data_IF_995989664628
#
_entry.id   IF_995989664628
#
_cell.length_a   1.000
_cell.length_b   1.000
_cell.length_c   1.000
_cell.angle_alpha   90.00
_cell.angle_beta   90.00
_cell.angle_gamma   90.00
#
_symmetry.space_group_name_H-M   'P 1'
#
loop_
_entity.id
_entity.type
_entity.pdbx_description
1 polymer ?
#
# COMPACT_ATOMS: atom_id res chain seq x y z
N UNK A 1 34.47 26.42 -28.21
CA UNK A 1 33.61 26.38 -26.35
C UNK A 1 34.69 27.07 -25.48
N UNK A 2 34.25 28.27 -24.90
CA UNK A 2 35.36 28.80 -23.51
C UNK A 2 35.42 28.21 -22.41
N UNK A 3 36.39 27.71 -22.10
CA UNK A 3 36.20 27.00 -20.46
C UNK A 3 35.33 27.68 -19.24
N UNK A 4 35.27 28.86 -19.33
CA UNK A 4 34.70 29.51 -18.31
C UNK A 4 33.11 29.65 -18.69
N UNK A 5 32.31 29.31 -19.89
CA UNK A 5 31.20 28.99 -19.81
C UNK A 5 30.82 27.80 -19.64
N UNK A 6 31.48 26.55 -19.62
CA UNK A 6 30.69 25.61 -19.01
C UNK A 6 30.73 25.56 -17.55
N UNK A 7 31.62 26.73 -16.79
CA UNK A 7 31.72 26.94 -15.27
C UNK A 7 30.55 27.63 -14.94
N UNK A 8 30.32 28.54 -15.84
CA UNK A 8 28.91 29.28 -15.69
C UNK A 8 27.57 28.87 -15.89
N UNK A 9 27.60 28.14 -16.20
CA UNK A 9 26.07 26.60 -16.51
C UNK A 9 26.73 26.03 -15.60
N UNK A 10 27.53 25.55 -14.51
CA UNK A 10 26.89 24.42 -13.86
C UNK A 10 27.24 25.27 -12.18
N UNK A 11 27.55 26.69 -12.02
CA UNK A 11 27.01 27.28 -10.80
C UNK A 11 25.84 27.93 -11.22
N UNK A 12 25.00 28.45 -12.41
CA UNK A 12 23.63 28.21 -12.42
C UNK A 12 22.91 27.39 -11.97
N UNK A 13 23.26 26.15 -12.38
CA UNK A 13 22.27 25.30 -12.12
C UNK A 13 22.00 24.83 -10.76
N UNK A 14 22.91 24.97 -10.50
CA UNK A 14 23.09 25.04 -8.52
C UNK A 14 22.29 25.64 -7.84
N UNK A 15 22.78 27.50 -8.19
CA UNK A 15 22.16 28.44 -7.58
C UNK A 15 20.26 28.33 -7.91
N UNK A 16 19.98 27.68 -9.01
CA UNK A 16 18.44 27.53 -9.48
C UNK A 16 18.22 26.34 -8.43
N UNK A 17 18.80 24.85 -8.68
CA UNK A 17 18.14 24.14 -7.45
C UNK A 17 18.53 24.63 -6.57
N UNK A 18 18.96 24.97 -5.90
CA UNK A 18 19.03 25.77 -4.49
C UNK A 18 18.10 26.76 -3.93
N UNK A 19 17.56 27.52 -4.86
CA UNK A 19 16.82 28.66 -4.79
C UNK A 19 15.40 28.26 -4.85
N UNK A 20 15.04 26.56 -5.73
CA UNK A 20 14.00 26.26 -6.27
C UNK A 20 14.13 25.39 -4.45
N UNK A 21 14.53 24.55 -4.46
CA UNK A 21 14.83 23.75 -3.20
C UNK A 21 14.19 25.00 -1.89
N UNK A 22 14.80 26.06 -1.88
CA UNK A 22 14.52 27.20 -0.76
C UNK A 22 13.35 27.64 -0.90
N UNK A 23 12.57 27.98 -1.97
CA UNK A 23 11.59 28.33 -2.27
C UNK A 23 10.62 27.26 -1.54
N UNK A 24 10.78 25.94 -2.27
CA UNK A 24 9.54 24.95 -1.66
C UNK A 24 9.80 24.62 -0.04
N UNK A 25 10.41 24.73 0.07
CA UNK A 25 11.00 24.46 1.73
C UNK A 25 10.22 25.88 2.68
N UNK A 26 10.35 26.90 1.46
CA UNK A 26 9.75 28.01 2.27
C UNK A 26 7.80 28.19 2.51
N UNK A 27 7.45 27.57 1.70
CA UNK A 27 6.25 27.26 1.05
C UNK A 27 6.00 26.24 2.09
N UNK A 28 6.30 24.77 2.22
CA UNK A 28 5.86 23.81 3.23
C UNK A 28 6.12 24.95 4.67
N UNK A 29 7.00 25.42 5.05
CA UNK A 29 6.99 26.02 6.47
C UNK A 29 6.10 27.07 6.27
N UNK A 30 5.30 27.72 5.71
CA UNK A 30 4.53 28.61 5.77
C UNK A 30 3.76 28.39 5.87
N UNK A 31 2.97 26.89 4.92
CA UNK A 31 1.59 26.74 5.20
C UNK A 31 1.45 25.86 6.58
N UNK A 32 2.85 25.27 6.86
CA UNK A 32 2.99 24.73 8.28
C UNK A 32 2.70 25.32 9.27
N UNK A 33 3.12 26.54 9.50
CA UNK A 33 3.09 28.07 10.55
C UNK A 33 1.89 29.11 10.31
N UNK A 34 1.01 28.38 9.27
CA UNK A 34 -0.30 29.01 9.04
C UNK A 34 -1.53 27.94 9.99
N UNK A 35 -0.73 26.88 10.22
CA UNK A 35 -1.83 25.89 11.44
C UNK A 35 -1.25 25.87 12.79
N UNK A 36 -0.33 26.85 12.87
CA UNK A 36 0.06 26.98 14.54
C UNK A 36 -1.04 28.48 15.32
N UNK A 37 -2.39 28.18 15.46
CA UNK A 37 -3.12 28.45 16.13
C UNK A 37 -3.83 27.88 17.01
N UNK A 38 -4.06 27.73 18.56
CA UNK A 38 -4.24 27.40 19.62
C UNK A 38 -5.79 27.05 19.74
N UNK A 39 -6.32 26.38 18.92
CA UNK A 39 -7.64 26.42 18.85
C UNK A 39 -8.44 25.04 18.58
N UNK A 40 -8.86 24.34 19.82
CA UNK A 40 -9.61 23.12 19.91
C UNK A 40 -9.17 22.29 18.28
N UNK A 41 -8.18 21.11 18.73
CA UNK A 41 -8.09 20.48 17.97
C UNK A 41 -9.15 20.09 17.01
N UNK A 42 -9.05 19.94 15.82
CA UNK A 42 -9.56 18.98 14.72
C UNK A 42 -8.85 17.41 14.56
N UNK A 43 -10.72 17.37 14.93
CA UNK A 43 -9.81 15.40 15.08
C UNK A 43 -9.48 15.59 13.62
N UNK A 44 -8.41 14.68 13.41
CA UNK A 44 -7.80 13.96 12.56
C UNK A 44 -8.94 13.35 11.81
N UNK A 45 -9.24 14.48 10.79
CA UNK A 45 -10.52 13.21 10.09
C UNK A 45 -9.66 11.98 9.29
N UNK A 46 -10.08 10.79 9.82
CA UNK A 46 -10.06 9.59 9.94
C UNK A 46 -10.23 9.69 7.80
N UNK A 47 -8.63 9.55 7.40
CA UNK A 47 -9.45 8.67 5.42
C UNK A 47 -10.23 7.72 5.98
N UNK A 48 -11.79 7.67 5.52
CA UNK A 48 -12.51 6.80 5.92
C UNK A 48 -11.79 5.54 5.63
N UNK A 49 -11.06 4.53 6.60
CA UNK A 49 -10.99 3.12 6.96
C UNK A 49 -12.97 3.25 6.82
N UNK A 50 -13.45 2.49 5.01
CA UNK A 50 -14.62 2.60 4.71
C UNK A 50 -15.02 0.95 5.81
N UNK A 51 -15.75 1.18 6.67
CA UNK A 51 -16.24 -0.19 7.79
C UNK A 51 -16.90 -0.86 6.75
N UNK A 52 -16.21 -1.24 6.30
CA UNK A 52 -17.14 -3.00 5.52
C UNK A 52 -17.16 -4.17 6.27
N UNK A 53 -18.18 -3.52 7.37
CA UNK A 53 -19.13 -5.03 8.18
C UNK A 53 -20.07 -5.24 7.39
N UNK A 54 -20.00 -6.52 6.73
CA UNK A 54 -21.10 -6.90 6.57
C UNK A 54 -22.19 -7.27 7.91
N UNK A 55 -23.18 -6.52 8.39
CA UNK A 55 -23.65 -6.79 9.74
C UNK A 55 -23.74 -8.63 10.21
N UNK A 56 -23.73 -8.85 11.04
CA UNK A 56 -23.97 -10.17 11.60
C UNK A 56 -22.74 -11.30 11.28
N UNK A 57 -21.74 -11.10 11.21
CA UNK A 57 -20.82 -12.19 11.69
C UNK A 57 -19.93 -11.62 12.63
N UNK A 58 -20.03 -12.92 13.87
CA UNK A 58 -18.97 -12.26 14.89
C UNK A 58 -17.57 -12.60 14.23
N UNK A 59 -16.75 -11.63 14.59
CA UNK A 59 -15.45 -11.74 13.24
C UNK A 59 -14.32 -12.57 14.52
N UNK A 60 -14.79 -13.98 14.50
CA UNK A 60 -13.41 -14.85 14.50
C UNK A 60 -12.36 -14.16 13.25
N UNK A 61 -11.43 -13.61 14.21
CA UNK A 61 -10.25 -12.65 13.04
C UNK A 61 -9.84 -13.67 12.27
N UNK A 62 -9.34 -13.89 11.01
CA UNK A 62 -9.31 -14.90 10.47
C UNK A 62 -7.38 -15.00 10.46
N UNK A 63 -6.96 -16.04 10.78
CA UNK A 63 -5.53 -15.97 10.83
C UNK A 63 -5.31 -15.46 9.41
N UNK A 64 -3.96 -14.91 9.48
CA UNK A 64 -3.28 -14.13 8.57
C UNK A 64 -3.08 -14.87 7.05
N UNK A 65 -2.53 -16.36 7.48
CA UNK A 65 -2.37 -17.08 6.63
C UNK A 65 -3.87 -17.29 5.47
N UNK A 66 -4.90 -17.42 6.54
CA UNK A 66 -6.48 -17.77 5.79
C UNK A 66 -6.89 -16.11 4.99
N UNK A 67 -6.86 -15.54 5.85
CA UNK A 67 -6.89 -14.19 4.64
C UNK A 67 -6.30 -14.05 3.37
N UNK A 68 -5.15 -14.01 3.79
CA UNK A 68 -3.57 -14.31 2.28
C UNK A 68 -4.34 -15.36 1.19
N UNK A 69 -5.05 -16.22 1.66
CA UNK A 69 -5.65 -17.84 0.90
C UNK A 69 -7.18 -17.23 0.05
N UNK A 70 -7.26 -16.24 1.25
CA UNK A 70 -8.76 -15.64 0.81
C UNK A 70 -9.05 -14.62 -0.49
N UNK A 71 -7.84 -13.80 -0.17
CA UNK A 71 -7.70 -12.65 -0.82
C UNK A 71 -6.83 -12.77 -2.37
N UNK A 72 -6.37 -14.50 -2.22
CA UNK A 72 -5.32 -14.74 -3.45
C UNK A 72 -6.70 -15.45 -4.01
N UNK A 73 -8.08 -16.10 -3.64
CA UNK A 73 -8.73 -16.22 -4.55
C UNK A 73 -9.47 -15.22 -5.14
N UNK A 74 -9.90 -14.10 -4.43
CA UNK A 74 -10.38 -12.77 -5.08
C UNK A 74 -9.61 -12.40 -6.16
N UNK A 75 -8.10 -12.21 -5.97
CA UNK A 75 -7.39 -11.82 -6.97
C UNK A 75 -7.28 -12.62 -8.16
N UNK A 76 -7.34 -13.63 -7.87
CA UNK A 76 -7.07 -14.81 -9.43
C UNK A 76 -8.49 -15.47 -9.99
N UNK A 77 -9.74 -15.11 -9.04
CA UNK A 77 -11.02 -15.66 -9.94
C UNK A 77 -11.37 -15.13 -11.13
N UNK A 78 -12.05 -15.54 -11.80
CA UNK A 78 -12.56 -14.66 -13.09
C UNK A 78 -13.49 -13.50 -12.91
N UNK A 79 -12.66 -12.37 -13.39
CA UNK A 79 -13.86 -11.24 -13.12
C UNK A 79 -15.26 -11.25 -13.73
N UNK A 80 -16.29 -10.90 -12.70
CA UNK A 80 -18.03 -10.86 -12.90
C UNK A 80 -18.47 -9.54 -13.21
N UNK A 81 -17.71 -9.14 -13.61
CA UNK A 81 -17.97 -7.44 -13.95
C UNK A 81 -18.42 -6.43 -12.88
N UNK A 82 -17.91 -7.08 -11.67
CA UNK A 82 -18.28 -6.28 -10.16
C UNK A 82 -17.19 -6.59 -9.11
N UNK A 83 -17.00 -4.92 -9.02
CA UNK A 83 -15.16 -5.39 -8.12
C UNK A 83 -15.80 -5.42 -6.48
N UNK A 84 -14.56 -6.48 -6.23
CA UNK A 84 -15.39 -6.99 -5.08
C UNK A 84 -13.97 -6.88 -3.68
N UNK A 85 -14.70 -6.20 -2.26
CA UNK A 85 -13.66 -6.17 -1.69
C UNK A 85 -12.54 -7.01 -0.69
N UNK A 86 -11.45 -7.20 -0.62
CA UNK A 86 -9.99 -7.69 -0.05
C UNK A 86 -10.63 -7.30 1.13
N UNK A 87 -10.07 -8.27 2.25
CA UNK A 87 -9.99 -8.35 3.50
C UNK A 87 -8.16 -7.93 3.97
N UNK A 88 -8.64 -6.72 5.15
CA UNK A 88 -7.26 -6.35 5.23
C UNK A 88 -7.02 -6.33 7.29
N UNK A 89 -7.92 -6.90 7.72
CA UNK A 89 -8.70 -7.27 8.93
C UNK A 89 -7.37 -8.00 9.73
N UNK A 90 -6.85 -9.36 9.11
CA UNK A 90 -5.93 -9.71 9.34
C UNK A 90 -4.34 -9.17 9.83
N UNK A 91 -4.15 -8.10 8.71
CA UNK A 91 -2.54 -7.54 8.07
C UNK A 91 -2.53 -6.47 9.14
N UNK A 92 -4.01 -5.67 9.59
CA UNK A 92 -4.00 -4.13 10.04
C UNK A 92 -3.72 -5.35 11.71
N UNK A 93 -4.46 -6.18 12.64
CA UNK A 93 -4.58 -6.58 14.09
C UNK A 93 -3.20 -7.44 13.97
N UNK A 94 -2.20 -8.02 13.61
CA UNK A 94 -1.54 -9.05 13.59
C UNK A 94 0.24 -8.62 13.03
N UNK A 95 0.52 -7.57 13.91
CA UNK A 95 1.80 -6.89 13.37
C UNK A 95 2.68 -7.78 13.65
N UNK A 96 2.51 -8.48 15.08
CA UNK A 96 3.53 -9.26 15.37
C UNK A 96 4.06 -10.59 14.99
N UNK A 97 2.81 -11.29 14.06
CA UNK A 97 2.93 -12.46 13.22
C UNK A 97 3.70 -11.81 11.83
N UNK A 98 3.27 -10.71 11.62
CA UNK A 98 4.31 -10.58 10.13
C UNK A 98 5.15 -9.83 10.32
N UNK A 99 6.03 -9.51 11.36
CA UNK A 99 7.50 -9.58 12.00
C UNK A 99 8.06 -10.81 11.82
N UNK A 100 7.13 -12.36 12.36
CA UNK A 100 7.70 -13.50 12.01
C UNK A 100 8.08 -13.86 10.90
N UNK A 101 7.83 -13.32 9.38
CA UNK A 101 7.81 -13.50 8.37
C UNK A 101 9.19 -13.76 7.59
N UNK A 102 9.80 -13.96 6.70
CA UNK A 102 10.83 -14.12 6.37
C UNK A 102 10.90 -12.25 5.71
N UNK A 103 11.83 -11.20 5.59
CA UNK A 103 12.11 -10.35 4.95
C UNK A 103 11.59 -9.59 3.60
N UNK A 104 11.58 -11.11 2.67
CA UNK A 104 10.84 -10.90 1.77
C UNK A 104 9.94 -11.10 1.21
N UNK A 105 8.88 -12.16 2.41
CA UNK A 105 7.42 -12.41 2.00
C UNK A 105 6.62 -11.04 2.91
N UNK A 106 7.33 -10.55 3.96
CA UNK A 106 7.24 -9.19 4.58
C UNK A 106 6.66 -8.27 3.43
N UNK A 107 7.68 -8.04 2.80
CA UNK A 107 7.89 -6.77 1.34
C UNK A 107 6.81 -6.72 0.47
N UNK A 108 6.66 -8.40 0.19
CA UNK A 108 5.62 -8.28 -1.14
C UNK A 108 4.16 -8.19 -0.65
N UNK A 109 4.26 -8.65 0.86
CA UNK A 109 2.86 -8.72 1.53
C UNK A 109 2.56 -7.10 1.75
N UNK A 110 3.40 -6.28 2.86
CA UNK A 110 3.23 -5.28 2.80
C UNK A 110 2.97 -4.17 1.19
N UNK A 111 2.98 -4.44 -0.09
CA UNK A 111 2.88 -3.82 -1.01
C UNK A 111 1.54 -4.71 -1.75
N UNK A 112 1.23 -5.65 -1.41
CA UNK A 112 -0.13 -6.60 -1.91
C UNK A 112 -0.93 -5.78 -0.62
N UNK A 113 -1.26 -5.37 0.42
CA UNK A 113 -2.15 -5.13 1.74
C UNK A 113 -1.98 -3.73 0.97
N UNK A 114 -0.94 -2.68 0.76
CA UNK A 114 -1.51 -1.67 -0.02
C UNK A 114 -2.51 -1.53 -1.22
N UNK A 115 -1.56 -2.23 -2.43
CA UNK A 115 -2.60 -2.47 -3.29
C UNK A 115 -4.41 -2.91 -3.07
N UNK A 116 -4.35 -3.76 -2.21
CA UNK A 116 -5.57 -4.17 -1.47
C UNK A 116 -6.41 -2.95 -0.92
N UNK A 117 -5.89 -1.99 -0.37
CA UNK A 117 -6.15 -0.99 0.40
C UNK A 117 -7.00 -0.04 -0.82
N UNK A 118 -6.21 0.25 -2.33
CA UNK A 118 -6.46 1.34 -3.02
C UNK A 118 -7.57 0.33 -3.80
N UNK A 119 -7.67 -0.71 -4.14
CA UNK A 119 -8.41 -1.82 -4.48
C UNK A 119 -9.70 -1.49 -4.13
N UNK A 120 -10.16 -1.48 -2.72
CA UNK A 120 -11.35 -1.47 -1.39
C UNK A 120 -11.63 0.07 -1.42
N UNK A 121 -11.03 0.80 -2.00
CA UNK A 121 -11.38 2.18 -2.29
C UNK A 121 -12.30 2.38 -3.30
N UNK A 122 -11.75 1.67 -4.69
CA UNK A 122 -12.31 1.31 -5.89
C UNK A 122 -13.61 1.07 -5.58
N UNK A 123 -13.36 -0.19 -5.16
CA UNK A 123 -14.95 -1.25 -4.55
C UNK A 123 -16.12 0.20 -4.08
N UNK A 124 -15.23 0.92 -2.75
CA UNK A 124 -16.30 1.65 -2.31
C UNK A 124 -16.68 2.79 -2.84
N UNK A 125 -16.19 3.60 -4.17
CA UNK A 125 -16.44 4.30 -4.88
C UNK A 125 -17.29 3.55 -6.03
N UNK A 126 -17.66 2.36 -6.35
CA UNK A 126 -18.03 1.53 -7.22
C UNK A 126 -19.71 1.60 -6.54
N UNK A 127 -19.25 1.23 -5.65
CA UNK A 127 -20.90 0.15 -5.04
C UNK A 127 -21.44 1.30 -4.00
N UNK A 128 -20.95 1.91 -3.57
CA UNK A 128 -21.36 2.68 -2.62
C UNK A 128 -22.15 4.09 -3.19
N UNK A 129 -21.04 4.76 -3.58
CA UNK A 129 -21.36 6.05 -4.28
C UNK A 129 -22.01 5.92 -5.48
N UNK A 130 -22.08 4.88 -5.85
CA UNK A 130 -22.66 4.71 -7.45
C UNK A 130 -21.49 5.09 -8.71
N UNK A 131 -20.44 5.31 -8.04
CA UNK A 131 -19.46 6.06 -9.14
C UNK A 131 -18.38 4.82 -9.82
N UNK A 132 -18.97 4.74 -10.90
CA UNK A 132 -18.51 3.77 -11.66
C UNK A 132 -18.65 4.32 -12.90
N UNK A 133 -16.82 3.93 -13.35
CA UNK A 133 -16.38 3.91 -15.02
C UNK A 133 -15.61 3.01 -15.59
N UNK A 134 -15.12 2.93 -16.38
CA UNK A 134 -14.52 2.00 -17.13
C UNK A 134 -12.73 1.50 -16.86
N UNK A 135 -12.54 2.90 -16.85
CA UNK A 135 -11.06 3.45 -16.04
C UNK A 135 -11.00 2.98 -14.65
N UNK A 136 -12.04 2.91 -13.88
CA UNK A 136 -12.12 2.46 -12.38
C UNK A 136 -11.90 1.17 -12.43
N UNK A 137 -13.00 0.35 -12.80
CA UNK A 137 -12.85 -1.18 -13.45
C UNK A 137 -11.07 -1.70 -13.94
N UNK A 138 -10.88 -1.06 -14.50
CA UNK A 138 -9.48 -1.68 -15.65
C UNK A 138 -8.11 -0.99 -14.56
N UNK A 139 -8.59 0.36 -13.44
CA UNK A 139 -7.52 0.20 -12.22
C UNK A 139 -7.74 -1.01 -11.20
N UNK A 140 -8.83 -1.34 -10.81
CA UNK A 140 -8.69 -2.43 -9.95
C UNK A 140 -8.69 -3.51 -10.60
N UNK A 141 -9.13 -3.93 -11.83
CA UNK A 141 -8.48 -4.49 -12.58
C UNK A 141 -6.65 -4.96 -12.64
N UNK A 142 -5.99 -3.84 -12.84
CA UNK A 142 -4.42 -4.04 -12.79
C UNK A 142 -3.76 -4.43 -11.11
N UNK A 143 -4.67 -3.60 -10.07
CA UNK A 143 -4.24 -3.84 -8.89
C UNK A 143 -4.99 -5.60 -8.67
N UNK A 144 -5.59 -6.00 -9.24
CA UNK A 144 -6.26 -7.04 -8.78
C UNK A 144 -5.19 -8.15 -9.54
N UNK A 145 -4.63 -8.01 -10.54
CA UNK A 145 -3.49 -8.82 -10.75
C UNK A 145 -2.01 -8.65 -10.45
N UNK A 146 -1.38 -7.27 -9.99
CA UNK A 146 -0.67 -7.19 -8.96
C UNK A 146 -0.71 -7.79 -8.12
N UNK A 147 -1.86 -7.70 -7.18
CA UNK A 147 -1.98 -8.41 -5.50
C UNK A 147 -2.13 -10.33 -6.34
N UNK A 148 -2.51 -10.82 -7.09
CA UNK A 148 -2.55 -11.99 -7.15
C UNK A 148 -0.99 -12.11 -7.52
N UNK A 149 -0.44 -11.79 -8.70
CA UNK A 149 1.21 -11.92 -8.44
C UNK A 149 2.08 -12.18 -7.23
N UNK A 150 1.67 -10.72 -6.20
CA UNK A 150 2.23 -10.74 -4.76
C UNK A 150 2.13 -12.20 -4.38
N UNK A 151 0.81 -12.51 -4.35
CA UNK A 151 0.20 -13.48 -3.17
C UNK A 151 0.91 -14.64 -3.71
N UNK A 152 1.18 -15.08 -4.84
CA UNK A 152 1.36 -16.07 -5.44
C UNK A 152 3.20 -16.73 -5.18
N UNK A 153 3.70 -15.13 -5.22
CA UNK A 153 5.03 -14.94 -4.52
C UNK A 153 5.36 -15.60 -3.26
N UNK A 154 4.74 -14.79 -1.92
CA UNK A 154 4.35 -14.81 -0.64
C UNK A 154 4.34 -16.35 -0.47
N UNK A 155 2.95 -16.83 -1.20
CA UNK A 155 2.97 -18.61 -1.03
C UNK A 155 4.03 -19.52 -1.49
N UNK A 156 5.10 -18.93 -2.48
CA UNK A 156 6.36 -19.83 -3.00
C UNK A 156 7.20 -19.70 -1.74
N UNK A 157 7.08 -18.51 -0.99
CA UNK A 157 8.21 -18.32 -0.32
C UNK A 157 8.35 -18.49 0.93
N UNK A 158 7.04 -18.53 1.34
CA UNK A 158 6.69 -19.72 3.03
C UNK A 158 6.84 -21.34 2.63
N UNK A 159 6.52 -21.75 1.67
CA UNK A 159 6.95 -23.19 0.82
C UNK A 159 8.11 -23.28 1.26
N UNK A 160 9.23 -23.06 0.38
CA UNK A 160 10.27 -23.13 0.70
C UNK A 160 11.20 -22.66 1.83
N UNK A 161 10.51 -21.44 2.83
CA UNK A 161 11.03 -21.55 4.06
C UNK A 161 11.01 -22.57 4.86
N UNK A 162 9.62 -23.08 4.97
CA UNK A 162 9.42 -24.32 5.19
C UNK A 162 10.18 -25.77 5.11
N UNK A 163 10.80 -25.69 3.99
CA UNK A 163 12.22 -26.79 4.17
C UNK A 163 13.22 -26.51 3.86
N UNK A 164 13.83 -25.47 4.63
CA UNK A 164 15.48 -25.21 4.31
C UNK A 164 15.60 -26.59 5.10
N UNK A 165 16.39 -27.24 4.81
CA UNK A 165 17.16 -27.89 5.28
C UNK A 165 18.21 -27.88 7.14
N UNK A 166 17.05 -28.20 8.25
CA UNK A 166 18.36 -28.75 9.33
C UNK A 166 19.52 -29.01 8.65
N UNK A 167 20.82 -28.45 8.65
CA UNK A 167 22.03 -28.35 8.39
C UNK A 167 22.28 -28.92 9.79
N UNK A 168 22.31 -29.73 10.46
CA UNK A 168 22.68 -30.57 11.61
C UNK A 168 24.52 -30.27 11.55
N UNK A 169 24.89 -29.13 12.32
CA UNK A 169 25.94 -29.13 12.50
C UNK A 169 26.61 -30.72 12.98
N UNK A 170 27.59 -30.92 12.45
CA UNK A 170 28.48 -31.84 12.60
C UNK A 170 29.40 -31.32 13.30
N UNK A 171 29.61 -31.89 14.53
CA UNK A 171 30.69 -31.65 15.48
C UNK A 171 32.00 -32.27 15.10
#
# INVERSE_FOLDING_TARGET
MAWWQVVLIIVGAIVIGLTAGYVLNRVIIRTSAAVKRPEKAPVRQPVPQAVYQPADVEPTVPDLYAEIEYNRRIASDDWKGEPQPFLTRAWDNRGEEVHSLPVQARNELTEAYSDMALANSITWLSTEMGRRSESLDESYLKLRSSVAERLNRVKLQLTYAGQAPKITSLQ
#
